data_IF_800510162248
#
_entry.id   IF_800510162248
#
_cell.length_a   1.000
_cell.length_b   1.000
_cell.length_c   1.000
_cell.angle_alpha   90.00
_cell.angle_beta   90.00
_cell.angle_gamma   90.00
#
_symmetry.space_group_name_H-M   'P 1'
#
loop_
_entity.id
_entity.type
_entity.pdbx_description
1 polymer ?
#
# COMPACT_ATOMS: atom_id res chain seq x y z
N UNK A 1 10.31 -6.51 15.19
CA UNK A 1 9.40 -6.76 13.35
C UNK A 1 8.79 -7.70 13.20
N UNK A 2 7.14 -7.63 12.56
CA UNK A 2 7.19 -8.94 12.50
C UNK A 2 7.51 -9.23 11.11
N UNK A 3 7.76 -10.67 10.96
CA UNK A 3 8.49 -11.31 9.63
C UNK A 3 7.50 -11.31 8.62
N UNK A 4 6.20 -11.57 8.90
CA UNK A 4 5.45 -11.27 7.73
C UNK A 4 5.36 -10.09 6.79
N UNK A 5 5.11 -9.11 7.74
CA UNK A 5 4.65 -7.62 7.41
C UNK A 5 6.30 -7.15 7.03
N UNK A 6 7.34 -7.45 7.28
CA UNK A 6 8.36 -6.89 6.31
C UNK A 6 8.93 -7.95 5.12
N UNK A 7 7.90 -9.21 4.65
CA UNK A 7 8.25 -9.90 3.81
C UNK A 7 7.27 -9.19 2.45
N UNK A 8 6.10 -9.11 3.06
CA UNK A 8 4.84 -8.37 2.19
C UNK A 8 5.62 -7.06 1.84
N UNK A 9 6.15 -6.16 2.60
CA UNK A 9 6.78 -4.67 2.32
C UNK A 9 7.73 -5.22 1.47
N UNK A 10 8.42 -6.16 1.69
CA UNK A 10 9.58 -6.33 0.47
C UNK A 10 9.35 -6.71 -1.04
N UNK A 11 8.39 -7.79 -0.82
CA UNK A 11 7.20 -8.12 -2.04
C UNK A 11 7.09 -7.05 -2.77
N UNK A 12 6.65 -5.79 -2.12
CA UNK A 12 5.37 -4.52 -2.34
C UNK A 12 6.60 -3.80 -3.73
N UNK A 13 7.48 -3.76 -2.76
CA UNK A 13 9.04 -2.67 -3.04
C UNK A 13 8.83 -3.32 -4.35
N UNK A 14 9.55 -4.62 -4.91
CA UNK A 14 10.01 -5.09 -5.14
C UNK A 14 9.38 -5.08 -6.79
N UNK A 15 7.85 -5.48 -6.35
CA UNK A 15 6.82 -4.79 -7.47
C UNK A 15 6.80 -3.62 -8.14
N UNK A 16 7.09 -2.60 -6.94
CA UNK A 16 6.63 -1.21 -7.31
C UNK A 16 8.11 -1.00 -8.15
N UNK A 17 9.28 -1.63 -8.01
CA UNK A 17 10.43 -1.22 -8.62
C UNK A 17 10.56 -1.88 -10.22
N UNK A 18 9.58 -3.23 -10.14
CA UNK A 18 9.57 -3.50 -11.68
C UNK A 18 8.57 -2.55 -12.51
N UNK A 19 7.34 -1.99 -11.79
CA UNK A 19 6.54 -1.04 -12.64
C UNK A 19 7.15 0.26 -12.96
N UNK A 20 7.99 0.62 -11.89
CA UNK A 20 8.68 2.34 -12.34
C UNK A 20 9.84 1.82 -13.15
N UNK A 21 10.79 0.59 -13.33
CA UNK A 21 12.05 0.36 -14.31
C UNK A 21 10.57 0.00 -15.29
N UNK A 22 9.47 -0.70 -15.66
CA UNK A 22 8.78 -0.56 -16.59
C UNK A 22 7.82 0.20 -17.45
N UNK A 23 7.72 1.57 -16.54
CA UNK A 23 7.74 2.78 -16.91
C UNK A 23 6.01 2.62 -16.63
N UNK A 24 5.89 1.92 -16.24
CA UNK A 24 3.90 1.57 -15.50
C UNK A 24 3.63 2.58 -14.53
N UNK A 25 4.78 3.14 -13.99
CA UNK A 25 4.17 3.78 -12.80
C UNK A 25 5.50 5.01 -12.61
N UNK A 26 4.84 6.15 -12.33
CA UNK A 26 5.44 7.69 -12.52
C UNK A 26 6.75 7.57 -11.19
N UNK A 27 7.72 8.13 -11.54
CA UNK A 27 8.79 8.11 -10.23
C UNK A 27 7.76 9.12 -9.23
N UNK A 28 7.24 9.57 -8.90
CA UNK A 28 6.85 10.36 -7.88
C UNK A 28 5.71 9.74 -7.18
N UNK A 29 4.83 9.12 -7.83
CA UNK A 29 3.62 7.81 -7.27
C UNK A 29 4.29 6.63 -6.85
N UNK A 30 5.33 6.47 -7.31
CA UNK A 30 6.29 5.28 -6.83
C UNK A 30 7.35 5.31 -5.46
N UNK A 31 7.76 6.95 -5.71
CA UNK A 31 8.20 7.49 -4.09
C UNK A 31 7.04 7.00 -3.05
N UNK A 32 5.48 8.25 -3.39
CA UNK A 32 4.40 8.24 -2.51
C UNK A 32 4.09 6.59 -2.07
N UNK A 33 4.15 5.87 -2.95
CA UNK A 33 3.64 4.50 -2.46
C UNK A 33 4.86 3.56 -1.71
N UNK A 34 5.58 3.66 -2.00
CA UNK A 34 6.74 3.36 -1.04
C UNK A 34 7.02 3.96 0.43
N UNK A 35 6.97 4.97 0.27
CA UNK A 35 6.64 5.73 1.73
C UNK A 35 5.28 5.14 2.70
N UNK A 36 4.50 5.57 1.96
CA UNK A 36 3.07 4.40 2.60
C UNK A 36 3.53 3.54 2.77
N UNK A 37 4.17 2.94 1.92
CA UNK A 37 4.09 1.34 2.81
C UNK A 37 5.24 1.17 3.86
N UNK A 38 6.44 1.73 4.07
CA UNK A 38 7.27 2.27 4.74
C UNK A 38 6.57 2.83 5.93
N UNK A 39 5.90 3.48 6.45
CA UNK A 39 5.42 4.15 7.23
C UNK A 39 3.64 3.06 7.96
N UNK A 40 3.59 2.38 7.00
CA UNK A 40 2.79 1.06 7.59
C UNK A 40 3.38 0.16 7.96
N UNK A 41 4.84 -0.31 7.55
CA UNK A 41 5.50 -1.17 8.32
C UNK A 41 6.05 -0.72 8.99
N UNK A 42 6.35 0.05 9.71
CA UNK A 42 6.83 0.80 10.66
C UNK A 42 6.15 1.27 11.87
N UNK A 43 4.40 1.04 11.22
CA UNK A 43 3.19 1.47 12.34
C UNK A 43 3.47 0.39 13.88
N UNK A 44 2.77 0.69 14.74
CA UNK A 44 2.64 -0.24 15.86
C UNK A 44 1.44 -0.69 16.08
N UNK A 45 0.51 0.14 15.68
CA UNK A 45 -1.04 -0.27 16.20
C UNK A 45 -2.01 0.61 14.49
N UNK A 46 -3.16 0.76 15.18
CA UNK A 46 -3.90 1.03 13.45
C UNK A 46 -3.70 2.80 13.53
N UNK A 47 -2.91 3.20 14.67
CA UNK A 47 -3.26 4.74 14.91
C UNK A 47 -2.56 5.25 14.06
N UNK A 48 -1.16 4.86 14.07
CA UNK A 48 -0.24 4.83 13.27
C UNK A 48 -0.34 4.99 11.71
N UNK A 49 -0.93 3.69 11.29
CA UNK A 49 -1.07 3.08 10.25
C UNK A 49 -2.19 4.04 9.56
N UNK A 50 -3.16 5.02 10.00
CA UNK A 50 -4.46 5.59 9.73
C UNK A 50 -3.54 6.32 8.26
N UNK A 51 -2.42 7.11 8.55
CA UNK A 51 -2.26 7.91 7.46
C UNK A 51 -1.71 7.50 6.40
N UNK A 52 -0.53 6.74 6.45
CA UNK A 52 0.04 6.35 5.58
C UNK A 52 -0.92 5.40 4.07
N UNK A 53 -1.88 4.70 5.19
CA UNK A 53 -2.83 3.56 4.55
C UNK A 53 -3.75 4.88 3.69
N UNK A 54 -4.44 5.90 4.16
CA UNK A 54 -5.48 7.25 3.96
C UNK A 54 -4.71 7.54 2.40
N UNK A 55 -3.05 7.74 2.37
CA UNK A 55 -2.23 8.27 1.85
C UNK A 55 -2.31 7.03 0.35
N UNK A 56 -2.10 5.83 0.43
CA UNK A 56 -2.00 5.15 -0.35
C UNK A 56 -3.02 4.74 -1.36
N UNK A 57 -4.46 5.07 -0.36
CA UNK A 57 -5.68 4.32 -1.10
C UNK A 57 -6.41 5.75 -1.87
N UNK A 58 -5.57 7.31 -1.48
CA UNK A 58 -5.60 8.44 -2.08
C UNK A 58 -5.23 7.99 -3.86
N UNK A 59 -3.51 7.94 -3.29
CA UNK A 59 -2.93 7.71 -4.72
C UNK A 59 -3.19 6.31 -5.00
N UNK A 60 -3.47 5.34 -4.84
CA UNK A 60 -4.25 4.44 -6.06
C UNK A 60 -5.71 4.86 -6.50
N UNK A 61 -6.73 5.31 -5.82
CA UNK A 61 -7.74 6.07 -6.24
C UNK A 61 -7.39 6.88 -7.94
N UNK A 62 -6.24 8.11 -7.43
CA UNK A 62 -5.75 8.91 -8.76
C UNK A 62 -5.79 8.18 -9.49
N UNK A 63 -4.83 7.26 -9.36
CA UNK A 63 -4.22 6.26 -10.56
C UNK A 63 -5.40 5.53 -11.50
N UNK A 64 -6.24 4.96 -10.16
CA UNK A 64 -7.69 4.51 -10.74
C UNK A 64 -8.76 5.50 -11.93
N UNK A 65 -8.38 6.88 -11.30
CA UNK A 65 -9.61 7.78 -12.27
C UNK A 65 -8.70 8.11 -13.30
N UNK A 66 -7.23 8.05 -13.63
CA UNK A 66 -6.03 8.47 -14.59
C UNK A 66 -6.43 7.47 -15.54
N UNK A 67 -6.82 6.27 -15.19
CA UNK A 67 -6.86 4.80 -16.12
C UNK A 67 -5.53 4.71 -16.29
N UNK A 68 -4.62 4.93 -15.18
CA UNK A 68 -2.97 4.58 -15.14
C UNK A 68 -3.10 3.39 -14.09
N UNK A 69 -3.52 3.07 -13.64
CA UNK A 69 -4.17 1.38 -12.92
C UNK A 69 -5.82 0.57 -12.85
N UNK A 70 -5.38 -0.99 -13.44
CA UNK A 70 -6.61 -1.37 -13.26
C UNK A 70 -7.48 -1.80 -12.22
N UNK A 71 -8.68 -1.65 -11.63
CA UNK A 71 -8.95 -2.38 -10.79
C UNK A 71 -8.06 -3.44 -9.90
N UNK A 72 -7.94 -4.31 -10.74
CA UNK A 72 -7.51 -6.09 -10.17
C UNK A 72 -5.92 -5.80 -9.60
N UNK A 73 -5.31 -4.88 -10.58
CA UNK A 73 -3.64 -4.56 -9.59
C UNK A 73 -4.22 -3.24 -8.85
N UNK A 74 -5.24 -1.97 -8.84
CA UNK A 74 -5.69 -1.48 -7.54
C UNK A 74 -6.03 -2.06 -6.54
N UNK A 75 -6.72 -3.25 -6.43
CA UNK A 75 -6.75 -4.13 -6.04
C UNK A 75 -5.82 -4.86 -4.98
N UNK A 76 -5.33 -5.40 -5.59
CA UNK A 76 -3.52 -6.32 -5.26
C UNK A 76 -2.77 -5.05 -4.42
N UNK A 77 -2.92 -3.96 -4.94
CA UNK A 77 -2.26 -3.31 -3.83
C UNK A 77 -1.99 -2.32 -3.07
N UNK A 78 -3.68 -2.33 -2.86
CA UNK A 78 -4.42 -2.23 -1.70
C UNK A 78 -4.30 -2.96 -0.51
N UNK A 79 -4.23 -4.37 -0.94
CA UNK A 79 -4.10 -5.34 0.18
C UNK A 79 -2.36 -5.90 0.34
N UNK A 80 -1.65 -5.69 -0.69
CA UNK A 80 -0.33 -5.39 -0.80
C UNK A 80 -0.23 -4.24 0.55
N UNK A 81 -0.29 -3.17 0.85
CA UNK A 81 -0.48 -2.34 1.54
C UNK A 81 -0.70 -2.86 2.94
N UNK A 82 -1.97 -3.23 2.93
CA UNK A 82 -2.42 -3.91 4.10
C UNK A 82 -1.96 -5.08 5.02
N UNK A 83 -1.40 -5.56 4.10
CA UNK A 83 -0.16 -6.61 4.71
C UNK A 83 0.79 -6.38 5.19
N UNK A 84 1.61 -5.28 4.74
CA UNK A 84 2.57 -4.41 5.14
C UNK A 84 2.21 -3.69 6.74
N UNK A 85 0.89 -3.62 7.14
CA UNK A 85 0.28 -2.46 8.49
C UNK A 85 0.36 -3.58 9.31
N UNK A 86 0.07 -3.35 10.69
CA UNK A 86 -0.16 -3.72 11.88
C UNK A 86 -2.03 -4.23 11.50
N UNK A 87 -2.16 -5.10 12.08
CA UNK A 87 -3.12 -6.13 12.38
C UNK A 87 -4.04 -4.96 12.60
N UNK A 88 -5.36 -4.17 11.93
CA UNK A 88 -5.98 -3.63 11.88
C UNK A 88 -7.23 -3.80 13.24
N UNK A 89 -8.12 -3.02 13.51
CA UNK A 89 -8.64 -3.35 14.67
C UNK A 89 -10.52 -3.37 13.41
N UNK A 90 -10.99 -4.31 13.50
CA UNK A 90 -11.85 -4.65 12.10
C UNK A 90 -12.63 -3.59 12.50
N UNK A 91 -13.29 -2.50 12.39
CA UNK A 91 -14.44 -1.87 11.83
C UNK A 91 -15.56 -2.85 11.16
N UNK A 92 -15.03 -3.61 9.93
CA UNK A 92 -15.06 -4.24 9.23
C UNK A 92 -15.86 -5.37 9.91
N UNK A 93 -14.70 -5.83 10.69
CA UNK A 93 -15.45 -7.16 11.65
C UNK A 93 -17.41 -6.95 12.46
N UNK A 94 -16.77 -5.73 13.16
CA UNK A 94 -18.13 -5.04 13.57
C UNK A 94 -19.64 -4.82 13.30
N UNK A 95 -19.29 -4.32 11.74
CA UNK A 95 -19.94 -4.28 10.71
C UNK A 95 -20.72 -5.47 10.54
N UNK A 96 -19.96 -6.83 10.46
CA UNK A 96 -20.88 -7.93 10.17
C UNK A 96 -21.65 -8.29 11.20
#
# INVERSE_FOLDING_TARGET
MNQQRYAAYRSLVTELNEWKFARALQPETHEELCDAAEGLLLARGGDEAEEPLARASTTVLGMLALDELDEQNASWLLDAMLSCGPRMPQALEHAA
#
